data_IF_540767557131
#
_entry.id   IF_540767557131
#
_cell.length_a   1.000
_cell.length_b   1.000
_cell.length_c   1.000
_cell.angle_alpha   90.00
_cell.angle_beta   90.00
_cell.angle_gamma   90.00
#
_symmetry.space_group_name_H-M   'P 1'
#
loop_
_entity.id
_entity.type
_entity.pdbx_description
1 polymer ?
#
# COMPACT_ATOMS: atom_id res chain seq x y z
N UNK A 1 15.09 16.33 3.40
CA UNK A 1 14.73 15.37 4.35
C UNK A 1 13.01 15.58 4.74
N UNK A 2 12.80 16.65 5.46
CA UNK A 2 11.58 17.25 6.14
C UNK A 2 10.13 16.69 5.23
N UNK A 3 10.19 16.73 4.25
CA UNK A 3 8.60 16.61 3.22
C UNK A 3 9.06 15.20 3.12
N UNK A 4 9.63 14.31 3.27
CA UNK A 4 9.66 12.19 2.92
C UNK A 4 9.07 11.88 4.57
N UNK A 5 9.18 12.91 5.66
CA UNK A 5 8.82 12.32 6.99
C UNK A 5 7.78 12.88 7.21
N UNK A 6 7.07 14.31 6.59
CA UNK A 6 5.76 14.57 6.53
C UNK A 6 4.91 13.42 5.98
N UNK A 7 5.05 12.93 4.66
CA UNK A 7 4.55 12.12 3.77
C UNK A 7 4.07 10.67 4.63
N UNK A 8 5.53 10.24 5.80
CA UNK A 8 5.05 9.13 6.07
C UNK A 8 4.42 8.86 7.06
N UNK A 9 5.01 9.95 8.09
CA UNK A 9 3.97 10.20 9.68
C UNK A 9 2.84 10.30 8.99
N UNK A 10 1.82 11.42 8.42
CA UNK A 10 0.57 11.41 8.24
C UNK A 10 -0.11 10.25 7.20
N UNK A 11 1.02 9.42 6.63
CA UNK A 11 0.58 8.11 6.26
C UNK A 11 0.21 7.23 7.38
N UNK A 12 0.70 7.25 8.14
CA UNK A 12 0.80 5.97 9.25
C UNK A 12 -0.54 6.63 10.45
N UNK A 13 -0.76 8.03 10.16
CA UNK A 13 -1.80 8.69 11.54
C UNK A 13 -3.17 8.58 10.54
N UNK A 14 -2.88 8.43 9.11
CA UNK A 14 -4.29 8.24 8.26
C UNK A 14 -4.55 6.51 8.23
N UNK A 15 -3.63 5.80 8.03
CA UNK A 15 -4.03 4.63 8.59
C UNK A 15 -4.77 4.18 9.82
N UNK A 16 -4.48 5.00 10.81
CA UNK A 16 -5.17 4.76 12.29
C UNK A 16 -6.63 5.26 12.41
N UNK A 17 -6.62 6.82 11.38
CA UNK A 17 -8.02 7.36 11.18
C UNK A 17 -8.73 6.23 10.52
N UNK A 18 -8.16 5.93 9.18
CA UNK A 18 -9.05 5.32 8.32
C UNK A 18 -9.42 3.76 9.48
N UNK A 19 -8.89 3.01 9.87
CA UNK A 19 -9.02 1.93 11.09
C UNK A 19 -10.04 2.15 12.00
N UNK A 20 -10.33 3.54 12.38
CA UNK A 20 -11.26 3.57 13.55
C UNK A 20 -12.51 4.47 12.81
N UNK A 21 -12.61 4.97 11.92
CA UNK A 21 -13.94 5.61 11.35
C UNK A 21 -13.90 5.59 9.91
N UNK A 22 -13.46 5.08 8.90
CA UNK A 22 -13.77 4.91 7.99
C UNK A 22 -14.12 3.99 7.01
N UNK A 23 -13.85 2.59 8.01
CA UNK A 23 -14.04 1.26 7.50
C UNK A 23 -15.37 0.49 7.06
N UNK A 24 -16.28 1.29 7.98
CA UNK A 24 -17.95 1.74 7.55
C UNK A 24 -18.32 2.13 6.15
N UNK A 25 -17.29 3.34 5.58
CA UNK A 25 -17.86 3.82 4.15
C UNK A 25 -17.48 3.02 3.34
N UNK A 26 -18.10 3.07 2.41
CA UNK A 26 -19.09 2.44 0.94
C UNK A 26 -16.76 2.59 0.23
N UNK A 27 -16.52 1.63 -0.21
CA UNK A 27 -14.90 1.54 -1.27
C UNK A 27 -14.93 2.27 -2.50
N UNK A 28 -16.09 2.68 -3.05
CA UNK A 28 -16.00 3.66 -4.08
C UNK A 28 -15.66 5.08 -3.25
N UNK A 29 -17.02 5.47 -2.57
CA UNK A 29 -16.62 6.68 -2.18
C UNK A 29 -15.41 7.15 -1.27
N UNK A 30 -14.61 6.50 -0.62
CA UNK A 30 -13.25 6.46 -0.53
C UNK A 30 -12.89 6.52 -1.40
N UNK A 31 -12.20 5.89 -2.42
CA UNK A 31 -11.41 5.65 -4.04
C UNK A 31 -11.90 6.94 -4.44
N UNK A 32 -13.23 7.75 -4.72
CA UNK A 32 -13.58 8.99 -5.11
C UNK A 32 -12.95 10.04 -4.72
N UNK A 33 -13.13 10.26 -3.05
CA UNK A 33 -12.55 11.15 -2.34
C UNK A 33 -11.09 11.07 -2.43
N UNK A 34 -10.06 9.81 -2.57
CA UNK A 34 -8.91 9.25 -2.58
C UNK A 34 -8.73 10.30 -3.38
N UNK A 35 -9.25 10.10 -4.91
CA UNK A 35 -8.63 10.45 -6.23
C UNK A 35 -8.75 11.88 -6.39
N UNK A 36 -9.73 13.14 -5.66
CA UNK A 36 -9.66 14.02 -5.69
C UNK A 36 -8.76 14.67 -5.33
N UNK A 37 -8.05 13.97 -3.76
CA UNK A 37 -6.86 14.34 -2.78
C UNK A 37 -6.48 14.46 -3.25
N UNK A 38 -5.60 13.24 -4.27
CA UNK A 38 -4.25 12.87 -4.76
C UNK A 38 -4.22 14.05 -6.26
N UNK A 39 -4.80 14.30 -7.03
CA UNK A 39 -5.61 15.16 -8.06
C UNK A 39 -5.13 16.45 -7.49
N UNK A 40 -5.18 17.26 -6.40
CA UNK A 40 -5.05 18.45 -5.69
C UNK A 40 -3.91 18.28 -5.12
N UNK A 41 -3.32 17.30 -4.70
CA UNK A 41 -2.01 16.95 -4.47
C UNK A 41 -0.76 17.09 -5.72
N UNK A 42 -1.07 16.43 -6.39
CA UNK A 42 -0.18 16.66 -7.75
C UNK A 42 -0.18 18.42 -8.18
N UNK A 43 -1.50 18.71 -8.36
CA UNK A 43 -2.07 20.15 -8.52
C UNK A 43 -0.61 21.18 -7.68
N UNK A 44 -1.22 20.92 -6.51
CA UNK A 44 -0.21 21.97 -5.37
C UNK A 44 1.41 21.65 -5.39
N UNK A 45 2.28 20.36 -5.81
CA UNK A 45 3.47 20.29 -5.88
C UNK A 45 3.90 20.94 -7.74
N UNK A 46 3.17 20.63 -8.84
CA UNK A 46 3.25 21.37 -9.80
C UNK A 46 3.52 22.43 -10.03
N UNK A 47 2.31 23.23 -8.80
CA UNK A 47 2.42 24.50 -8.85
C UNK A 47 3.99 25.23 -7.64
N UNK A 48 4.01 24.25 -6.96
CA UNK A 48 5.60 24.68 -6.30
C UNK A 48 6.90 24.19 -6.36
N UNK A 49 6.51 23.53 -7.72
CA UNK A 49 8.20 23.36 -8.13
C UNK A 49 8.36 24.34 -9.58
N UNK A 50 7.01 24.68 -9.78
CA UNK A 50 7.29 25.95 -10.98
C UNK A 50 7.16 27.27 -10.56
N UNK A 51 7.10 27.61 -9.27
CA UNK A 51 7.14 28.96 -8.56
C UNK A 51 8.06 28.71 -7.01
N UNK A 52 9.35 27.61 -7.85
CA UNK A 52 10.57 27.50 -6.91
C UNK A 52 11.43 28.54 -5.94
N UNK A 53 11.40 29.52 -6.81
CA UNK A 53 12.00 31.14 -6.53
C UNK A 53 11.54 31.58 -4.95
N UNK A 54 10.44 31.44 -4.43
CA UNK A 54 9.51 32.15 -2.89
C UNK A 54 9.58 31.11 -2.20
N UNK A 55 9.66 31.68 -0.78
CA UNK A 55 9.67 31.05 0.50
C UNK A 55 8.00 30.58 0.51
N UNK A 56 6.88 30.59 -0.57
CA UNK A 56 5.73 29.77 -0.10
C UNK A 56 6.17 28.85 -0.86
N UNK A 57 6.30 28.34 -1.83
CA UNK A 57 7.39 26.96 -2.78
C UNK A 57 7.24 26.24 -1.59
N UNK A 58 7.98 26.21 -0.41
CA UNK A 58 8.55 25.07 0.43
C UNK A 58 7.00 24.81 1.48
N UNK A 59 6.39 26.01 1.85
CA UNK A 59 5.44 25.24 2.74
C UNK A 59 4.36 25.04 1.45
N UNK A 60 3.77 25.05 0.34
CA UNK A 60 3.15 24.37 -0.53
C UNK A 60 3.50 23.21 -0.74
N UNK A 61 4.91 23.13 -0.60
CA UNK A 61 5.46 21.03 -1.21
C UNK A 61 5.11 20.37 0.10
N UNK A 62 5.44 21.42 0.96
CA UNK A 62 5.15 20.71 2.52
C UNK A 62 3.37 20.13 2.46
N UNK A 63 2.41 20.81 2.38
CA UNK A 63 1.13 20.76 2.16
C UNK A 63 0.47 19.49 1.47
N UNK A 64 1.01 19.66 -0.08
CA UNK A 64 1.02 18.37 -1.05
C UNK A 64 1.70 17.22 -0.55
N UNK A 65 2.50 17.28 0.17
CA UNK A 65 3.47 15.76 0.78
C UNK A 65 2.33 15.32 2.00
N UNK A 66 1.57 15.81 3.01
CA UNK A 66 0.77 15.76 3.05
C UNK A 66 -0.32 15.40 3.00
N UNK A 67 -1.12 15.84 1.64
CA UNK A 67 -2.11 15.66 0.66
C UNK A 67 -1.60 14.04 -0.09
N UNK A 68 -0.99 14.40 -0.73
CA UNK A 68 -0.01 12.83 -1.03
C UNK A 68 -0.28 12.17 -0.50
N UNK A 69 0.57 12.07 1.03
CA UNK A 69 0.71 11.14 2.00
C UNK A 69 -0.86 10.42 2.19
N UNK A 70 -1.75 11.02 3.05
CA UNK A 70 -2.85 10.81 3.18
C UNK A 70 -3.26 10.17 1.94
N UNK A 71 -3.60 10.43 0.46
CA UNK A 71 -3.64 9.76 -0.34
C UNK A 71 -3.30 8.46 -0.59
N UNK A 72 -2.40 8.49 -0.64
CA UNK A 72 -1.15 7.09 -0.28
C UNK A 72 -2.17 6.41 0.45
N UNK A 73 -1.76 6.45 1.66
CA UNK A 73 -2.30 5.81 2.85
C UNK A 73 -4.15 5.30 2.82
N UNK A 74 -5.17 6.21 2.35
CA UNK A 74 -6.17 5.63 2.43
C UNK A 74 -6.54 5.11 1.02
N UNK A 75 -5.83 5.23 0.01
CA UNK A 75 -5.88 4.57 -1.47
C UNK A 75 -5.55 2.88 -1.11
N UNK A 76 -4.57 2.58 -0.50
CA UNK A 76 -3.59 1.44 -0.30
C UNK A 76 -4.59 0.90 0.81
N UNK A 77 -5.15 1.29 1.80
CA UNK A 77 -6.36 0.54 3.27
C UNK A 77 -7.52 0.17 2.30
N UNK A 78 -7.86 0.84 1.29
CA UNK A 78 -9.25 0.86 0.72
C UNK A 78 -9.10 -0.36 -0.22
N UNK A 79 -8.41 -0.04 -0.95
CA UNK A 79 -8.30 -1.05 -1.83
C UNK A 79 -7.57 -2.91 -1.53
N UNK A 80 -7.02 -2.93 -0.44
CA UNK A 80 -6.74 -4.21 0.14
C UNK A 80 -7.76 -4.73 0.98
N UNK A 81 -8.72 -3.29 1.71
CA UNK A 81 -9.81 -4.10 2.63
C UNK A 81 -11.02 -4.50 1.22
N UNK A 82 -11.04 -3.83 0.17
CA UNK A 82 -11.78 -3.93 -1.07
C UNK A 82 -11.56 -5.48 -1.17
N UNK A 83 -9.67 -5.89 -1.80
CA UNK A 83 -9.30 -7.53 -1.83
C UNK A 83 -10.24 -7.98 -1.60
N UNK A 84 -11.03 -8.44 0.49
CA UNK A 84 -11.42 -9.03 1.12
C UNK A 84 -12.41 -9.60 0.12
N UNK A 85 -13.09 -9.09 -0.34
CA UNK A 85 -14.28 -9.87 -1.32
C UNK A 85 -14.17 -10.28 -2.39
N UNK A 86 -12.84 -10.96 -2.45
CA UNK A 86 -12.34 -11.73 -3.86
C UNK A 86 -11.15 -12.45 -3.50
N UNK A 87 -11.07 -13.46 -4.22
CA UNK A 87 -9.98 -14.92 -3.99
C UNK A 87 -9.07 -14.20 -3.39
N UNK A 88 -8.00 -14.91 -2.20
CA UNK A 88 -6.98 -13.74 -1.45
C UNK A 88 -5.32 -13.60 -2.43
N UNK A 89 -5.61 -14.72 -3.60
CA UNK A 89 -4.44 -14.34 -5.15
C UNK A 89 -4.75 -12.94 -5.73
N UNK A 90 -5.82 -12.09 -5.62
CA UNK A 90 -6.10 -11.01 -5.83
C UNK A 90 -5.29 -9.96 -5.31
N UNK A 91 -4.94 -9.91 -4.21
CA UNK A 91 -4.01 -9.36 -3.25
C UNK A 91 -2.34 -9.17 -4.20
N UNK A 92 -1.76 -10.22 -5.05
CA UNK A 92 -1.06 -10.39 -5.99
C UNK A 92 -1.00 -9.62 -7.01
N UNK A 93 -2.76 -9.24 -7.32
CA UNK A 93 -2.90 -8.53 -8.94
C UNK A 93 -2.24 -6.59 -8.63
N UNK A 94 -2.97 -6.43 -7.17
CA UNK A 94 -2.89 -5.12 -6.43
C UNK A 94 -1.59 -4.91 -5.91
N UNK A 95 -0.68 -6.04 -5.82
CA UNK A 95 0.98 -5.78 -5.04
C UNK A 95 1.62 -5.60 -6.29
N UNK A 96 1.48 -6.65 -7.52
CA UNK A 96 2.25 -6.37 -8.92
C UNK A 96 2.53 -5.18 -9.13
N UNK A 97 0.71 -4.25 -9.34
CA UNK A 97 0.52 -3.05 -9.90
C UNK A 97 1.02 -1.70 -9.54
N UNK A 98 1.16 -1.91 -8.14
CA UNK A 98 1.92 -0.91 -6.84
C UNK A 98 3.67 -1.02 -7.21
N UNK A 99 4.26 -1.97 -7.52
CA UNK A 99 5.11 -2.40 -7.72
C UNK A 99 5.52 -1.97 -9.15
N UNK A 100 4.90 -2.11 -9.85
CA UNK A 100 4.56 -1.51 -11.54
C UNK A 100 5.01 -0.04 -11.39
N UNK A 101 4.20 0.69 -11.11
CA UNK A 101 3.91 2.07 -10.38
C UNK A 101 5.25 2.45 -9.50
N UNK A 102 6.07 1.49 -9.20
CA UNK A 102 7.09 2.44 -8.19
C UNK A 102 8.50 2.20 -10.03
N UNK A 103 8.25 1.17 -10.78
CA UNK A 103 9.03 0.81 -11.80
C UNK A 103 8.58 2.34 -12.67
N UNK A 104 7.87 2.60 -13.36
CA UNK A 104 6.99 3.17 -13.97
C UNK A 104 7.20 4.64 -13.51
N UNK A 105 7.27 5.04 -12.24
CA UNK A 105 7.12 6.00 -11.58
C UNK A 105 8.28 7.00 -11.62
N UNK A 106 9.84 5.92 -11.36
CA UNK A 106 11.01 6.41 -11.56
C UNK A 106 11.73 6.62 -12.75
N UNK A 107 10.54 5.89 -13.79
CA UNK A 107 10.62 5.96 -15.22
C UNK A 107 10.80 6.44 -16.08
N UNK A 108 9.21 6.97 -15.82
CA UNK A 108 8.66 8.21 -16.32
C UNK A 108 9.91 9.49 -16.14
N UNK A 109 9.90 10.11 -14.84
CA UNK A 109 10.61 11.04 -14.46
C UNK A 109 12.13 11.30 -15.12
N UNK A 110 12.75 10.37 -15.35
CA UNK A 110 14.03 10.10 -15.69
C UNK A 110 13.90 10.46 -17.45
N UNK A 111 12.62 9.41 -17.99
CA UNK A 111 12.99 10.29 -19.66
C UNK A 111 12.26 11.69 -19.40
N UNK A 112 11.08 12.40 -18.73
CA UNK A 112 10.73 13.64 -19.11
C UNK A 112 11.52 14.84 -18.67
N UNK A 113 12.78 14.72 -17.49
CA UNK A 113 13.63 15.59 -17.47
C UNK A 113 14.66 14.95 -18.33
N UNK A 114 14.76 13.88 -18.87
CA UNK A 114 15.65 13.59 -20.22
C UNK A 114 15.57 14.37 -21.39
N UNK A 115 14.10 14.80 -21.66
CA UNK A 115 13.52 15.48 -22.44
C UNK A 115 13.37 16.98 -22.10
N UNK A 116 14.26 17.70 -20.93
CA UNK A 116 14.23 18.87 -21.00
C UNK A 116 13.46 19.59 -20.16
N UNK A 117 12.24 18.69 -19.43
CA UNK A 117 11.02 19.26 -19.12
C UNK A 117 11.37 19.57 -17.31
N UNK A 118 10.84 20.76 -16.82
CA UNK A 118 11.07 21.17 -15.16
C UNK A 118 10.15 19.69 -14.47
N UNK A 119 10.09 20.03 -13.28
CA UNK A 119 9.55 18.98 -12.83
C UNK A 119 8.56 19.63 -12.14
N UNK A 120 7.99 20.93 -12.03
CA UNK A 120 6.74 21.46 -12.14
C UNK A 120 5.72 20.72 -13.52
N UNK A 121 5.77 21.28 -14.75
CA UNK A 121 5.78 20.42 -15.74
C UNK A 121 5.46 18.90 -16.01
N UNK A 122 6.88 18.31 -15.34
CA UNK A 122 6.06 16.70 -15.01
C UNK A 122 4.88 16.23 -13.98
N UNK A 123 4.85 16.98 -13.08
CA UNK A 123 3.77 16.60 -12.09
C UNK A 123 2.54 16.95 -12.86
N UNK A 124 2.10 18.25 -13.28
CA UNK A 124 1.32 18.81 -13.85
C UNK A 124 1.03 17.66 -15.20
N UNK A 125 1.67 17.01 -15.98
CA UNK A 125 1.72 15.96 -17.14
C UNK A 125 0.99 14.94 -16.27
N UNK A 126 1.52 13.96 -14.98
CA UNK A 126 0.78 13.30 -14.49
C UNK A 126 -0.21 13.29 -14.11
N UNK A 127 -0.93 14.49 -13.44
CA UNK A 127 -1.96 14.78 -13.06
C UNK A 127 -3.56 13.74 -13.37
N UNK A 128 -3.35 13.96 -14.40
CA UNK A 128 -4.50 12.86 -15.30
C UNK A 128 -4.41 11.70 -14.89
N UNK A 129 -3.47 10.90 -14.71
CA UNK A 129 -3.42 9.90 -14.21
C UNK A 129 -4.42 9.28 -13.39
N UNK A 130 -4.72 10.12 -12.87
CA UNK A 130 -6.07 9.81 -11.67
C UNK A 130 -6.80 9.67 -11.91
N UNK A 131 -7.43 9.79 -13.17
CA UNK A 131 -8.90 9.67 -14.05
C UNK A 131 -8.84 8.08 -14.45
N UNK A 132 -7.68 7.27 -15.13
CA UNK A 132 -8.07 6.26 -15.62
C UNK A 132 -7.75 5.20 -13.89
N UNK A 133 -7.25 5.67 -13.15
CA UNK A 133 -7.36 5.35 -12.04
C UNK A 133 -8.35 4.42 -11.48
N UNK A 134 -9.06 5.91 -10.97
CA UNK A 134 -10.81 5.92 -10.60
C UNK A 134 -11.73 4.80 -11.31
N UNK A 135 -11.07 5.20 -13.10
CA UNK A 135 -12.38 4.62 -13.81
C UNK A 135 -12.17 3.14 -13.56
N UNK A 136 -10.70 2.61 -13.54
CA UNK A 136 -10.43 0.85 -13.46
C UNK A 136 -11.06 0.45 -11.98
N UNK A 137 -10.77 1.54 -10.92
CA UNK A 137 -11.41 0.97 -9.49
C UNK A 137 -13.22 0.81 -9.71
N UNK A 138 -13.42 1.97 -10.74
CA UNK A 138 -15.46 1.82 -10.69
C UNK A 138 -15.62 0.48 -11.97
N UNK A 139 -14.88 0.60 -12.19
CA UNK A 139 -15.28 -0.74 -13.50
C UNK A 139 -15.29 -2.11 -12.83
N UNK A 140 -14.27 -2.39 -11.39
CA UNK A 140 -14.07 -3.46 -10.99
C UNK A 140 -15.50 -3.47 -9.78
N UNK A 141 -15.10 -2.57 -9.16
CA UNK A 141 -16.60 -2.36 -8.28
C UNK A 141 -17.84 -2.93 -8.72
N UNK A 142 -18.22 -2.29 -10.10
CA UNK A 142 -19.24 -2.78 -10.80
C UNK A 142 -19.37 -4.56 -11.24
N UNK A 143 -18.37 -4.81 -11.32
CA UNK A 143 -18.27 -5.93 -11.56
C UNK A 143 -18.59 -7.28 -10.85
N UNK A 144 -17.68 -6.63 -9.64
CA UNK A 144 -17.70 -6.59 -8.39
C UNK A 144 -19.37 -7.34 -8.02
N UNK A 145 -20.36 -6.11 -7.60
CA UNK A 145 -21.72 -5.93 -7.26
C UNK A 145 -22.78 -7.13 -8.51
N UNK A 146 -22.31 -7.33 -9.35
CA UNK A 146 -22.66 -8.30 -10.54
C UNK A 146 -22.55 -9.78 -10.51
N UNK A 147 -21.49 -10.25 -10.25
CA UNK A 147 -20.89 -11.45 -9.64
C UNK A 147 -20.22 -11.77 -8.40
N UNK A 148 -20.90 -12.52 -7.78
CA UNK A 148 -20.14 -13.93 -6.37
C UNK A 148 -19.08 -14.16 -6.20
N UNK A 149 -17.99 -13.63 -5.90
CA UNK A 149 -16.59 -13.99 -6.33
C UNK A 149 -16.10 -14.78 -5.21
N UNK A 150 -16.76 -15.07 -4.05
CA UNK A 150 -16.84 -15.40 -2.70
C UNK A 150 -18.28 -15.70 -2.08
N UNK A 151 -18.63 -17.59 -1.92
CA UNK A 151 -19.86 -17.76 -1.31
C UNK A 151 -19.92 -16.98 0.34
N UNK A 152 -20.89 -16.17 1.04
CA UNK A 152 -21.23 -15.76 1.61
C UNK A 152 -21.36 -16.89 2.81
N UNK A 153 -20.87 -16.49 4.03
CA UNK A 153 -20.99 -17.88 4.90
C UNK A 153 -22.72 -17.15 5.37
N UNK A 154 -23.19 -18.64 5.34
CA UNK A 154 -24.66 -18.48 5.28
C UNK A 154 -26.15 -18.53 6.60
N UNK A 155 -24.62 -18.32 7.46
CA UNK A 155 -25.12 -18.08 8.97
C UNK A 155 -25.55 -16.33 9.05
N UNK A 156 -25.05 -15.88 8.14
CA UNK A 156 -24.90 -13.94 8.56
C UNK A 156 -26.49 -13.86 7.86
N UNK A 157 -27.09 -14.22 6.50
CA UNK A 157 -28.34 -13.84 6.12
C UNK A 157 -28.98 -14.51 6.48
N UNK A 158 -28.80 -15.90 7.57
CA UNK A 158 -30.02 -16.41 8.73
C UNK A 158 -30.55 -15.32 9.88
N UNK A 159 -29.31 -14.75 10.26
CA UNK A 159 -29.55 -13.79 11.37
C UNK A 159 -30.04 -12.53 10.92
N UNK A 160 -29.84 -11.66 9.60
CA UNK A 160 -30.36 -10.34 9.16
C UNK A 160 -31.92 -10.66 8.69
N UNK A 161 -32.31 -11.93 8.11
CA UNK A 161 -33.82 -12.13 7.80
C UNK A 161 -34.55 -12.16 9.03
N UNK A 162 -33.48 -13.04 10.00
CA UNK A 162 -34.70 -12.96 11.20
C UNK A 162 -34.87 -12.04 12.12
N UNK A 163 -34.05 -10.77 12.10
CA UNK A 163 -34.16 -9.36 12.50
C UNK A 163 -35.11 -8.28 11.83
N UNK A 164 -35.29 -8.68 10.05
CA UNK A 164 -36.09 -7.41 9.75
C UNK A 164 -37.35 -8.27 9.82
N UNK A 165 -38.21 -9.79 9.57
CA UNK A 165 -39.11 -10.25 9.82
C UNK A 165 -39.57 -9.56 11.18
N UNK A 166 -39.02 -9.56 12.34
CA UNK A 166 -39.55 -9.63 13.78
C UNK A 166 -39.53 -7.86 13.56
N UNK A 167 -39.15 -7.01 13.09
CA UNK A 167 -39.97 -5.72 13.45
C UNK A 167 -40.72 -5.30 12.76
N UNK A 168 -41.06 -5.95 11.26
CA UNK A 168 -42.36 -6.13 10.80
C UNK A 168 -43.59 -6.54 10.84
N UNK A 169 -44.27 -7.58 11.85
CA UNK A 169 -44.98 -8.25 11.84
C UNK A 169 -45.85 -8.03 13.19
N UNK A 170 -45.73 -6.50 13.91
CA UNK A 170 -46.29 -6.17 14.66
C UNK A 170 -47.86 -5.25 14.08
N UNK A 171 -47.66 -5.15 12.42
CA UNK A 171 -48.71 -4.20 12.03
C UNK A 171 -49.86 -4.40 11.35
N UNK A 172 -49.74 -5.65 11.07
CA UNK A 172 -51.14 -5.94 10.01
C UNK A 172 -52.15 -7.61 10.23
N UNK A 173 -52.69 -7.20 11.28
CA UNK A 173 -53.66 -8.39 11.44
C UNK A 173 -55.05 -7.88 10.51
N UNK A 174 -54.84 -8.81 9.23
CA UNK A 174 -56.05 -8.96 8.38
C UNK A 174 -55.91 -9.85 7.23
N UNK A 175 -56.20 -11.04 7.72
CA UNK A 175 -56.30 -12.10 6.58
C UNK A 175 -57.96 -12.39 6.51
N UNK A 176 -58.26 -11.91 5.54
CA UNK A 176 -59.51 -12.98 4.77
C UNK A 176 -59.06 -13.50 4.04
N UNK A 177 -59.90 -14.78 4.68
CA UNK A 177 -59.66 -16.21 3.25
C UNK A 177 -60.17 -16.07 2.25
N UNK A 178 -59.76 -16.30 1.06
CA UNK A 178 -60.28 -16.71 -0.11
C UNK A 178 -59.64 -17.64 -0.84
N UNK A 179 -60.37 -18.84 -1.27
CA UNK A 179 -59.72 -19.98 -2.15
C UNK A 179 -60.06 -19.50 -3.79
N UNK A 180 -58.68 -20.06 -4.30
CA UNK A 180 -59.04 -20.41 -6.07
C UNK A 180 -58.08 -20.88 -6.96
N UNK A 181 -57.83 -21.88 -7.59
CA UNK A 181 -56.02 -22.30 -8.50
C UNK A 181 -56.39 -21.74 -9.89
N UNK A 182 -55.62 -22.10 -10.45
CA UNK A 182 -54.01 -22.52 -10.65
C UNK A 182 -53.57 -21.69 -11.89
N UNK A 183 -52.45 -21.30 -11.98
CA UNK A 183 -51.30 -21.65 -12.83
C UNK A 183 -50.87 -20.24 -13.16
N UNK A 184 -50.03 -19.68 -13.59
CA UNK A 184 -48.70 -19.06 -14.81
C UNK A 184 -47.29 -18.78 -13.80
N UNK A 185 -46.65 -19.43 -15.09
CA UNK A 185 -44.65 -19.54 -15.02
C UNK A 185 -44.02 -18.78 -13.71
N UNK A 186 -43.64 -19.65 -12.92
CA UNK A 186 -42.77 -19.09 -11.94
C UNK A 186 -41.67 -18.78 -12.79
N UNK A 187 -41.62 -16.74 -13.39
CA UNK A 187 -40.59 -16.60 -13.68
C UNK A 187 -39.79 -16.06 -12.29
N UNK A 188 -38.35 -17.05 -12.54
CA UNK A 188 -37.12 -17.10 -11.56
C UNK A 188 -36.79 -15.61 -11.27
N UNK A 189 -37.84 -14.70 -10.86
CA UNK A 189 -37.73 -13.41 -10.42
C UNK A 189 -36.58 -13.00 -9.27
N UNK A 190 -35.24 -12.55 -9.80
CA UNK A 190 -33.95 -12.43 -9.09
C UNK A 190 -34.15 -12.01 -8.13
N UNK A 191 -33.97 -12.35 -6.93
CA UNK A 191 -33.96 -12.60 -5.22
C UNK A 191 -32.72 -11.33 -5.98
N UNK A 192 -33.04 -9.94 -6.11
CA UNK A 192 -32.27 -9.04 -5.20
C UNK A 192 -31.77 -9.10 -4.05
N UNK A 193 -30.76 -9.68 -3.93
CA UNK A 193 -30.28 -10.22 -2.37
C UNK A 193 -29.65 -8.64 -2.63
N UNK A 194 -30.28 -7.92 -1.29
CA UNK A 194 -30.22 -6.72 -0.93
C UNK A 194 -28.89 -6.01 -1.33
N UNK A 195 -28.69 -4.90 -1.66
CA UNK A 195 -27.35 -4.02 -1.71
C UNK A 195 -26.37 -4.54 -0.38
N UNK A 196 -25.86 -5.49 -0.23
CA UNK A 196 -24.94 -5.60 1.02
C UNK A 196 -23.73 -4.62 1.25
N UNK A 197 -23.97 -4.14 2.00
CA UNK A 197 -22.55 -2.69 2.08
C UNK A 197 -21.88 -3.66 2.78
N UNK A 198 -20.86 -4.20 2.20
CA UNK A 198 -20.06 -4.57 3.00
C UNK A 198 -19.32 -4.09 3.96
N UNK A 199 -19.03 -2.80 3.64
CA UNK A 199 -18.39 -1.75 4.58
C UNK A 199 -18.91 -1.71 6.01
N UNK A 200 -19.99 -1.49 5.89
CA UNK A 200 -20.72 -1.15 7.22
C UNK A 200 -20.74 -2.70 8.37
N UNK A 201 -20.81 -3.35 7.54
CA UNK A 201 -20.32 -5.03 8.80
C UNK A 201 -18.67 -5.00 9.10
N UNK A 202 -18.22 -4.26 8.74
CA UNK A 202 -16.26 -4.08 9.26
C UNK A 202 -16.72 -3.68 10.95
N UNK A 203 -15.84 -4.52 11.38
CA UNK A 203 -15.09 -4.17 12.66
C UNK A 203 -14.16 -2.62 13.00
N UNK A 204 -14.50 -2.06 13.32
CA UNK A 204 -13.61 -0.69 13.44
C UNK A 204 -12.56 -0.94 14.29
N UNK A 205 -11.82 -0.10 14.46
CA UNK A 205 -10.29 -0.19 15.51
C UNK A 205 -11.34 -0.11 17.08
N UNK A 206 -10.92 -0.83 17.82
CA UNK A 206 -11.25 -0.31 19.21
C UNK A 206 -9.76 -1.34 20.09
N UNK A 207 -9.60 -1.18 21.47
CA UNK A 207 -8.67 -1.39 21.90
C UNK A 207 -8.48 -3.05 22.62
N UNK A 208 -9.63 -3.55 21.87
CA UNK A 208 -10.59 -4.77 22.07
C UNK A 208 -9.70 -5.63 21.01
N UNK A 209 -10.72 -5.14 19.76
CA UNK A 209 -9.95 -5.96 18.50
C UNK A 209 -8.65 -5.63 18.20
N UNK A 210 -7.98 -4.36 18.44
CA UNK A 210 -6.54 -4.42 18.09
C UNK A 210 -5.71 -5.67 18.89
N UNK A 211 -6.44 -5.96 19.89
CA UNK A 211 -5.61 -7.20 20.84
C UNK A 211 -5.95 -8.61 20.46
N UNK A 212 -7.21 -8.31 20.13
CA UNK A 212 -7.62 -9.86 19.31
C UNK A 212 -6.63 -10.01 18.04
N UNK A 213 -7.35 -8.89 17.17
CA UNK A 213 -6.58 -9.21 16.04
C UNK A 213 -4.81 -9.03 15.75
N UNK A 214 -4.00 -8.59 16.86
CA UNK A 214 -2.75 -8.73 17.47
C UNK A 214 -2.49 -9.70 18.11
N UNK A 215 -3.07 -10.54 18.42
CA UNK A 215 -2.86 -11.80 19.28
C UNK A 215 -3.25 -13.09 17.81
N UNK A 216 -4.00 -12.91 17.12
CA UNK A 216 -4.58 -13.89 15.72
C UNK A 216 -3.59 -13.80 14.94
N UNK A 217 -2.91 -12.40 14.32
CA UNK A 217 -2.38 -12.02 13.16
C UNK A 217 -1.17 -11.46 13.22
N UNK A 218 -0.10 -11.05 14.83
CA UNK A 218 0.61 -10.23 15.29
C UNK A 218 1.64 -10.74 14.52
N UNK A 219 1.65 -11.92 14.92
CA UNK A 219 3.16 -12.65 14.24
C UNK A 219 3.74 -12.34 12.64
N UNK A 220 2.62 -12.11 11.97
CA UNK A 220 2.94 -11.69 10.45
C UNK A 220 3.12 -9.88 10.55
N UNK A 221 2.25 -9.41 11.26
CA UNK A 221 2.37 -7.81 11.44
C UNK A 221 4.14 -7.53 12.27
N UNK A 222 4.67 -8.75 12.76
CA UNK A 222 5.83 -8.49 13.03
C UNK A 222 6.60 -8.51 12.69
N UNK A 223 6.53 -9.51 11.58
CA UNK A 223 7.49 -10.12 10.28
C UNK A 223 7.88 -8.69 9.41
N UNK A 224 6.53 -8.30 9.06
CA UNK A 224 6.52 -7.74 7.76
C UNK A 224 6.92 -6.16 8.36
N UNK A 225 6.84 -5.16 9.66
CA UNK A 225 7.58 -4.35 10.13
C UNK A 225 8.62 -4.62 10.53
N UNK A 226 9.17 -5.83 10.70
CA UNK A 226 11.03 -6.02 10.55
C UNK A 226 11.65 -5.41 9.44
N UNK A 227 10.98 -6.38 8.05
CA UNK A 227 11.22 -6.71 6.50
C UNK A 227 11.12 -5.27 6.05
N UNK A 228 10.76 -4.20 6.34
CA UNK A 228 10.55 -2.85 5.87
C UNK A 228 11.48 -1.92 6.76
N UNK A 229 11.62 -2.59 8.32
CA UNK A 229 12.67 -1.30 8.44
C UNK A 229 13.85 -2.20 8.42
N UNK A 230 14.34 -3.17 7.92
CA UNK A 230 15.64 -4.00 7.39
C UNK A 230 15.89 -3.11 5.94
N UNK A 231 14.85 -3.64 5.07
CA UNK A 231 14.68 -3.11 3.59
C UNK A 231 14.89 -0.95 3.38
N UNK A 232 13.68 -0.81 4.36
CA UNK A 232 14.19 0.97 4.30
C UNK A 232 15.66 1.08 4.32
N UNK A 233 15.97 1.10 5.81
CA UNK A 233 17.52 0.95 6.16
C UNK A 233 18.36 0.67 5.12
N UNK A 234 18.57 -0.20 4.21
CA UNK A 234 19.22 -0.76 2.70
C UNK A 234 19.57 0.52 2.13
N UNK A 235 18.32 0.57 1.50
CA UNK A 235 18.02 1.16 0.29
C UNK A 235 18.14 2.97 0.68
N UNK A 236 17.57 3.46 2.19
CA UNK A 236 17.17 5.24 1.77
C UNK A 236 18.57 5.42 2.91
N UNK A 237 19.42 4.40 3.29
CA UNK A 237 20.14 5.38 4.42
C UNK A 237 21.79 4.39 3.83
N UNK A 238 21.93 3.28 3.95
CA UNK A 238 22.93 2.48 3.44
C UNK A 238 23.60 2.93 2.31
N UNK A 239 22.64 2.88 0.80
CA UNK A 239 22.87 2.99 -0.58
C UNK A 239 23.34 4.18 -0.69
N UNK A 240 22.77 5.19 -0.09
CA UNK A 240 22.85 6.90 -0.68
C UNK A 240 24.33 7.12 -0.05
N UNK A 241 24.82 6.70 1.50
CA UNK A 241 25.77 6.52 1.88
C UNK A 241 26.94 6.43 1.28
N UNK A 242 26.74 4.97 0.55
CA UNK A 242 27.95 4.04 -0.54
C UNK A 242 28.09 5.00 -1.63
N UNK A 243 26.93 5.43 -1.97
CA UNK A 243 26.89 6.23 -3.09
C UNK A 243 28.11 7.68 -2.80
N UNK A 244 27.47 8.42 -1.74
CA UNK A 244 28.42 9.26 -1.76
C UNK A 244 30.23 9.45 -1.44
N UNK A 245 30.16 7.69 -0.79
CA UNK A 245 31.52 7.51 -0.48
C UNK A 245 32.36 7.02 -1.91
N UNK A 246 31.71 6.37 -2.83
CA UNK A 246 32.30 6.32 -4.22
C UNK A 246 32.45 7.47 -4.95
N UNK A 247 31.39 8.90 -5.21
CA UNK A 247 32.29 10.04 -5.50
C UNK A 247 33.32 10.28 -5.00
N UNK A 248 33.19 10.60 -3.70
CA UNK A 248 34.76 10.97 -2.79
C UNK A 248 36.02 10.04 -2.86
N UNK A 249 35.68 9.27 -3.37
CA UNK A 249 37.07 7.67 -3.29
C UNK A 249 37.58 7.81 -5.25
N UNK A 250 36.78 8.01 -5.71
CA UNK A 250 36.86 7.68 -7.34
C UNK A 250 36.38 9.74 -8.13
N UNK A 251 36.89 10.62 -7.45
CA UNK A 251 36.98 11.67 -8.06
C UNK A 251 37.05 12.31 -9.47
N UNK A 252 37.87 11.13 -10.14
CA UNK A 252 38.11 11.06 -11.92
C UNK A 252 37.08 10.73 -12.51
N UNK A 253 36.01 9.53 -11.87
CA UNK A 253 34.90 9.33 -12.49
C UNK A 253 33.72 9.76 -11.71
N UNK A 254 33.74 10.58 -11.09
CA UNK A 254 32.44 11.34 -10.40
C UNK A 254 31.23 11.97 -11.66
N UNK A 255 32.06 11.98 -12.79
CA UNK A 255 31.13 12.52 -14.36
C UNK A 255 30.51 11.72 -14.52
N UNK A 256 31.02 10.30 -14.60
CA UNK A 256 30.05 8.92 -15.34
C UNK A 256 28.79 8.85 -14.81
N UNK A 257 27.94 8.76 -15.45
CA UNK A 257 26.35 8.91 -15.14
C UNK A 257 26.00 8.12 -13.93
N UNK A 258 26.49 7.07 -13.95
CA UNK A 258 26.53 5.87 -13.01
C UNK A 258 27.26 6.45 -11.53
N UNK A 259 27.91 7.41 -11.46
CA UNK A 259 28.47 7.96 -10.28
C UNK A 259 27.65 9.07 -10.08
N UNK A 260 27.28 9.74 -10.94
CA UNK A 260 26.57 10.60 -10.83
C UNK A 260 24.92 10.33 -9.86
N UNK A 261 24.50 9.27 -10.88
CA UNK A 261 23.03 8.73 -10.22
C UNK A 261 22.61 7.72 -9.66
N UNK A 262 24.06 7.01 -9.06
CA UNK A 262 24.05 5.64 -8.52
C UNK A 262 23.05 5.64 -7.27
N UNK A 263 22.58 6.27 -6.61
CA UNK A 263 21.58 5.64 -5.88
C UNK A 263 20.32 6.17 -6.17
N UNK A 264 19.91 6.83 -7.35
CA UNK A 264 18.90 6.74 -8.20
C UNK A 264 18.61 5.36 -8.81
N UNK A 265 19.39 4.65 -9.54
CA UNK A 265 20.16 3.58 -10.22
C UNK A 265 20.02 2.25 -9.38
N UNK A 266 19.90 2.90 -7.83
CA UNK A 266 19.85 1.71 -7.13
C UNK A 266 18.81 1.26 -6.47
N UNK A 267 17.66 2.69 -5.79
CA UNK A 267 16.36 2.58 -6.00
C UNK A 267 15.27 1.96 -7.14
N UNK A 268 16.00 1.93 -8.70
CA UNK A 268 15.25 1.80 -9.91
C UNK A 268 15.43 0.01 -9.88
N UNK A 269 16.55 -0.37 -9.59
CA UNK A 269 16.82 -1.83 -9.23
C UNK A 269 15.60 -2.22 -7.95
N UNK A 270 16.14 -1.72 -6.93
CA UNK A 270 15.40 -2.40 -5.70
C UNK A 270 13.47 -2.38 -6.41
N UNK A 271 13.43 -1.13 -7.38
CA UNK A 271 11.58 -1.43 -7.68
C UNK A 271 11.39 -2.15 -8.61
N UNK A 272 12.65 -2.93 -9.58
CA UNK A 272 12.75 -4.15 -10.55
C UNK A 272 11.92 -5.27 -9.43
N UNK A 273 12.92 -5.71 -8.45
CA UNK A 273 13.33 -6.82 -7.18
C UNK A 273 11.50 -6.61 -6.61
N UNK A 274 11.24 -5.67 -6.16
CA UNK A 274 9.65 -5.30 -5.59
C UNK A 274 8.53 -6.07 -6.76
N UNK A 275 8.86 -5.34 -8.22
CA UNK A 275 8.14 -5.68 -8.96
C UNK A 275 7.60 -6.58 -9.16
N UNK A 276 9.09 -7.87 -8.99
CA UNK A 276 9.06 -9.35 -9.96
C UNK A 276 8.49 -10.05 -8.86
N UNK A 277 9.25 -9.76 -7.31
CA UNK A 277 8.59 -10.11 -6.43
C UNK A 277 7.10 -10.03 -5.97
N UNK A 278 6.67 -9.38 -6.23
CA UNK A 278 4.77 -8.90 -5.81
C UNK A 278 4.25 -9.42 -7.25
N UNK A 279 4.78 -9.41 -8.36
CA UNK A 279 4.17 -10.21 -9.49
C UNK A 279 4.14 -11.59 -9.44
N UNK A 280 5.31 -12.65 -8.68
CA UNK A 280 5.65 -13.86 -8.26
C UNK A 280 4.23 -14.82 -7.64
N UNK A 281 3.62 -13.71 -6.60
CA UNK A 281 2.34 -14.63 -5.63
C UNK A 281 1.26 -15.47 -6.67
N UNK A 282 0.97 -15.07 -7.47
CA UNK A 282 0.05 -16.18 -8.30
C UNK A 282 0.86 -17.83 -8.75
N UNK A 283 2.02 -17.55 -9.08
CA UNK A 283 3.03 -18.54 -9.50
C UNK A 283 3.94 -19.63 -8.10
N UNK A 284 3.78 -18.45 -7.22
CA UNK A 284 4.99 -18.77 -6.00
C UNK A 284 4.44 -18.40 -4.60
N UNK A 285 3.61 -19.05 -3.82
CA UNK A 285 3.36 -18.63 -2.69
C UNK A 285 4.53 -18.82 -1.26
N UNK A 286 5.13 -18.66 -0.90
CA UNK A 286 6.07 -18.41 0.30
C UNK A 286 5.02 -18.62 1.86
N UNK A 287 5.12 -20.00 2.27
CA UNK A 287 4.19 -19.56 3.51
C UNK A 287 4.67 -18.99 4.47
N UNK A 288 6.65 -19.61 4.83
CA UNK A 288 7.43 -19.21 5.77
C UNK A 288 7.63 -17.93 6.07
N UNK A 289 7.30 -16.92 5.84
CA UNK A 289 7.59 -15.37 6.14
C UNK A 289 8.49 -14.99 7.02
N UNK A 290 8.91 -15.93 7.95
CA UNK A 290 10.35 -15.58 8.50
C UNK A 290 11.36 -15.39 7.71
N UNK A 291 11.70 -16.40 6.71
CA UNK A 291 12.72 -17.15 6.25
C UNK A 291 13.07 -15.59 5.50
N UNK A 292 12.02 -14.41 4.98
CA UNK A 292 12.22 -13.42 4.00
C UNK A 292 12.82 -12.34 5.02
N UNK A 293 12.44 -12.45 6.15
CA UNK A 293 13.02 -11.56 7.41
C UNK A 293 14.71 -11.60 7.78
N UNK A 294 14.70 -13.28 7.97
CA UNK A 294 16.09 -13.66 7.80
C UNK A 294 16.95 -13.14 6.90
N UNK A 295 16.81 -13.21 6.02
CA UNK A 295 17.25 -12.70 4.46
C UNK A 295 17.58 -11.47 4.49
N UNK A 296 16.48 -10.74 4.93
CA UNK A 296 16.29 -9.33 4.94
C UNK A 296 17.41 -8.85 6.03
N UNK A 297 17.70 -9.36 7.21
CA UNK A 297 18.41 -9.37 8.27
C UNK A 297 19.98 -9.23 7.71
N UNK A 298 20.03 -10.53 6.90
CA UNK A 298 21.83 -10.60 5.93
C UNK A 298 21.93 -9.41 5.20
N UNK A 299 20.80 -9.70 4.17
CA UNK A 299 21.24 -8.03 3.97
C UNK A 299 21.33 -7.13 4.22
N UNK A 300 20.49 -6.70 5.54
CA UNK A 300 20.81 -5.38 6.19
C UNK A 300 22.33 -5.18 7.00
N UNK A 301 22.72 -6.85 7.15
CA UNK A 301 24.16 -6.54 8.33
C UNK A 301 25.16 -6.60 6.77
N UNK A 302 24.80 -6.82 5.46
CA UNK A 302 25.75 -6.72 4.33
C UNK A 302 25.69 -5.41 3.91
N UNK A 303 24.87 -4.36 3.88
CA UNK A 303 24.98 -3.13 3.44
C UNK A 303 25.48 -2.45 4.43
N UNK A 304 25.43 -2.55 5.67
CA UNK A 304 25.64 -1.82 7.20
C UNK A 304 27.69 -2.16 7.03
N UNK A 305 28.08 -3.43 6.75
CA UNK A 305 29.15 -3.80 6.70
C UNK A 305 29.94 -2.72 5.87
N UNK A 306 29.01 -3.53 4.26
CA UNK A 306 29.80 -2.02 3.16
C UNK A 306 30.02 -0.63 3.47
N UNK A 307 29.05 -0.44 4.07
CA UNK A 307 29.03 1.29 4.48
C UNK A 307 29.66 1.84 5.04
N UNK A 308 30.35 1.00 6.32
CA UNK A 308 31.40 1.26 6.99
C UNK A 308 32.98 1.02 6.21
N UNK A 309 32.94 -0.26 5.88
CA UNK A 309 34.52 -0.94 5.11
C UNK A 309 34.34 -0.60 3.41
N UNK A 310 33.36 -0.28 2.69
CA UNK A 310 33.41 -0.19 1.21
C UNK A 310 34.28 -1.20 0.49
N UNK A 311 34.00 -2.53 1.28
CA UNK A 311 34.54 -3.97 0.24
C UNK A 311 34.29 -3.94 -0.91
N UNK A 312 32.98 -3.65 -1.32
CA UNK A 312 32.60 -4.05 -2.19
C UNK A 312 32.22 -2.19 -3.44
N UNK A 313 32.85 -2.12 -3.96
CA UNK A 313 33.10 -0.92 -4.36
C UNK A 313 32.68 -1.00 -5.97
N UNK A 314 31.99 -1.78 -6.74
CA UNK A 314 31.57 -2.04 -8.02
C UNK A 314 30.09 -2.16 -7.87
N UNK A 315 29.20 -0.89 -8.51
CA UNK A 315 28.23 -0.65 -8.29
C UNK A 315 27.15 -1.65 -9.29
N UNK A 316 27.61 -2.08 -10.50
CA UNK A 316 26.95 -2.93 -10.99
C UNK A 316 27.10 -4.45 -10.10
N UNK A 317 27.40 -4.69 -9.60
CA UNK A 317 27.01 -5.94 -8.32
C UNK A 317 26.18 -5.18 -6.98
N UNK A 318 26.42 -3.88 -6.54
CA UNK A 318 25.36 -3.38 -5.85
C UNK A 318 24.42 -3.22 -6.38
N UNK A 319 23.73 -3.30 -7.23
CA UNK A 319 23.08 -2.97 -8.68
C UNK A 319 21.56 -4.62 -9.02
N UNK A 320 22.77 -5.51 -8.55
CA UNK A 320 21.99 -6.90 -8.55
C UNK A 320 21.90 -6.95 -7.59
N UNK A 321 22.78 -7.35 -6.12
CA UNK A 321 22.21 -7.13 -5.30
C UNK A 321 20.58 -5.98 -4.62
N UNK A 322 20.93 -5.22 -4.87
CA UNK A 322 19.64 -4.44 -4.41
C UNK A 322 17.88 -5.14 -5.50
N UNK A 323 18.63 -5.79 -6.60
CA UNK A 323 17.49 -6.16 -6.95
C UNK A 323 16.78 -7.03 -5.72
N UNK A 324 17.83 -7.95 -5.38
CA UNK A 324 17.92 -8.92 -4.10
C UNK A 324 17.20 -8.67 -3.53
N UNK A 325 17.68 -7.49 -2.71
CA UNK A 325 16.84 -6.49 -1.24
C UNK A 325 15.53 -6.50 -1.79
N UNK A 326 15.24 -5.93 -2.91
CA UNK A 326 13.37 -5.64 -3.52
C UNK A 326 12.73 -7.06 -3.96
N UNK A 327 13.58 -8.19 -4.03
CA UNK A 327 12.82 -9.53 -4.27
C UNK A 327 11.89 -9.75 -2.94
N UNK A 328 12.74 -9.89 -1.87
CA UNK A 328 12.85 -9.90 -0.80
C UNK A 328 11.44 -8.95 -0.09
N UNK A 329 11.84 -7.97 0.15
CA UNK A 329 10.79 -6.93 0.26
C UNK A 329 9.35 -7.12 -0.25
N UNK A 330 9.11 -7.20 -1.50
CA UNK A 330 8.07 -7.31 -2.66
C UNK A 330 7.56 -8.93 -1.92
N UNK A 331 8.06 -10.02 -1.87
CA UNK A 331 7.76 -10.85 -1.68
C UNK A 331 7.02 -10.90 -0.22
N UNK A 332 7.88 -10.74 1.25
CA UNK A 332 7.22 -10.41 2.36
C UNK A 332 6.16 -9.95 2.45
N UNK A 333 6.10 -8.62 1.93
CA UNK A 333 4.43 -8.15 1.75
C UNK A 333 3.29 -8.84 1.27
N UNK A 334 3.07 -8.89 -0.14
CA UNK A 334 2.07 -9.85 -0.72
C UNK A 334 1.77 -10.86 0.20
N UNK A 335 2.89 -11.84 0.33
CA UNK A 335 2.87 -13.16 1.30
C UNK A 335 1.74 -12.95 2.17
N UNK A 336 2.75 -11.71 3.46
CA UNK A 336 2.16 -11.60 4.65
C UNK A 336 0.12 -11.31 4.34
N UNK A 337 -0.10 -10.43 3.50
CA UNK A 337 -1.27 -9.70 3.29
C UNK A 337 -1.86 -11.11 2.62
N UNK A 338 -1.73 -11.91 1.81
CA UNK A 338 -2.43 -13.17 1.53
C UNK A 338 -2.62 -14.26 2.65
N UNK A 339 -1.73 -14.78 3.09
CA UNK A 339 -1.69 -14.88 4.61
C UNK A 339 -2.71 -14.42 5.45
N UNK A 340 -3.30 -13.93 5.78
CA UNK A 340 -4.11 -12.65 6.67
C UNK A 340 -5.41 -12.93 5.59
N UNK A 341 -5.55 -12.97 4.43
CA UNK A 341 -6.62 -12.87 4.01
C UNK A 341 -7.26 -14.70 4.34
N UNK A 342 -6.29 -15.37 3.60
CA UNK A 342 -6.21 -16.94 3.68
C UNK A 342 -6.69 -17.42 5.21
N UNK A 343 -6.52 -16.85 6.81
CA UNK A 343 -6.39 -17.34 7.60
C UNK A 343 -7.76 -17.70 8.30
N UNK A 344 -7.81 -19.07 8.46
CA UNK A 344 -9.16 -19.43 9.00
C UNK A 344 -9.36 -19.14 10.15
N UNK A 345 -8.57 -18.25 11.33
CA UNK A 345 -8.70 -17.92 12.71
C UNK A 345 -9.30 -16.24 12.15
N UNK A 346 -9.41 -15.67 10.96
CA UNK A 346 -10.32 -14.47 11.03
C UNK A 346 -11.66 -14.52 10.67
N UNK A 347 -12.24 -13.34 10.90
CA UNK A 347 -13.72 -13.40 10.47
C UNK A 347 -14.02 -12.17 9.33
N UNK A 348 -14.84 -12.50 8.50
CA UNK A 348 -14.63 -11.52 7.15
C UNK A 348 -14.89 -10.19 7.55
N UNK A 349 -15.50 -9.79 8.54
CA UNK A 349 -15.59 -8.30 9.47
C UNK A 349 -14.20 -7.88 9.94
N UNK A 350 -13.19 -8.83 10.54
CA UNK A 350 -11.76 -8.31 10.75
C UNK A 350 -10.88 -8.63 10.09
N UNK A 351 -10.87 -8.91 8.67
CA UNK A 351 -10.20 -9.13 7.45
C UNK A 351 -9.45 -7.75 7.59
N UNK A 352 -10.74 -6.90 7.03
CA UNK A 352 -10.10 -5.26 6.64
C UNK A 352 -9.43 -4.43 7.63
N UNK A 353 -9.99 -4.43 8.63
CA UNK A 353 -9.34 -4.11 9.60
C UNK A 353 -7.65 -4.48 10.50
N UNK A 354 -7.89 -6.31 10.19
CA UNK A 354 -6.49 -7.13 10.27
C UNK A 354 -5.38 -6.50 9.11
N UNK A 355 -5.82 -6.42 7.68
CA UNK A 355 -4.90 -5.83 6.49
C UNK A 355 -4.56 -4.42 7.17
N UNK A 356 -5.81 -3.46 7.40
CA UNK A 356 -5.32 -1.91 7.38
C UNK A 356 -4.32 -1.84 8.76
N UNK A 357 -4.63 -2.68 9.83
CA UNK A 357 -3.07 -2.67 11.17
C UNK A 357 -2.13 -3.32 10.47
N UNK A 358 -1.94 -4.00 9.98
CA UNK A 358 -1.06 -4.46 9.45
C UNK A 358 -0.15 -3.55 8.17
N UNK A 359 -0.82 -2.91 7.71
CA UNK A 359 0.03 -1.33 7.08
C UNK A 359 0.62 -0.67 7.78
N UNK A 360 -0.42 -0.59 8.94
CA UNK A 360 0.22 0.42 10.21
C UNK A 360 1.59 -0.05 10.53
N UNK A 361 1.58 -1.06 10.86
CA UNK A 361 2.92 -1.73 11.46
C UNK A 361 4.10 -1.68 10.51
N UNK A 362 3.15 -1.57 8.67
CA UNK A 362 4.08 -1.42 7.67
C UNK A 362 5.04 0.24 8.31
N UNK A 363 4.53 0.60 8.48
CA UNK A 363 4.28 2.64 7.77
C UNK A 363 5.61 2.84 8.78
N UNK A 364 4.90 1.90 10.53
CA UNK A 364 5.80 2.01 11.50
C UNK A 364 7.29 1.81 11.77
N UNK A 365 7.56 0.43 10.99
CA UNK A 365 8.55 -0.42 10.40
C UNK A 365 9.70 1.24 9.48
N UNK A 366 8.77 1.43 8.47
CA UNK A 366 10.19 2.37 7.97
C UNK A 366 9.98 3.55 8.44
N UNK A 367 9.12 4.26 9.37
CA UNK A 367 9.27 5.50 10.00
C UNK A 367 10.75 5.38 11.31
N UNK A 368 10.87 4.03 12.05
CA UNK A 368 11.86 3.73 12.90
C UNK A 368 12.87 3.55 11.84
N UNK A 369 13.16 3.40 10.95
CA UNK A 369 14.07 2.80 9.96
C UNK A 369 14.66 4.55 9.84
N UNK A 370 14.00 5.66 9.21
CA UNK A 370 13.95 6.45 8.77
C UNK A 370 14.70 7.47 10.17
N UNK A 371 13.99 7.32 10.82
CA UNK A 371 14.56 7.87 12.60
C UNK A 371 16.10 7.64 12.43
N UNK A 372 16.31 6.23 12.84
CA UNK A 372 17.49 6.02 12.69
C UNK A 372 18.25 6.08 11.70
N UNK A 373 18.03 6.21 10.18
CA UNK A 373 18.84 6.80 9.49
C UNK A 373 18.95 8.17 9.56
N UNK A 374 18.28 9.16 10.29
CA UNK A 374 18.63 10.32 10.68
C UNK A 374 19.27 10.40 11.67
N UNK A 375 19.54 9.94 13.05
CA UNK A 375 20.40 9.45 14.08
C UNK A 375 21.99 9.31 13.58
N UNK A 376 22.04 8.27 12.50
CA UNK A 376 22.99 7.57 12.16
C UNK A 376 23.79 8.80 11.41
N UNK A 377 23.25 9.72 10.54
CA UNK A 377 23.45 10.83 9.72
C UNK A 377 24.43 11.85 10.66
N UNK A 378 23.74 12.10 11.79
CA UNK A 378 23.85 13.24 12.78
C UNK A 378 25.32 12.98 14.05
N UNK A 379 25.33 11.29 13.58
CA UNK A 379 26.20 10.57 14.88
C UNK A 379 27.41 10.19 14.32
N UNK A 380 27.24 8.98 13.74
CA UNK A 380 28.01 7.45 13.25
C UNK A 380 28.73 8.22 11.82
N UNK A 381 27.95 8.88 10.89
CA UNK A 381 28.54 9.17 9.52
C UNK A 381 28.33 10.67 9.15
N UNK A 382 28.35 11.57 10.17
CA UNK A 382 28.41 12.79 10.37
C UNK A 382 29.75 13.29 9.13
N UNK A 383 30.68 12.27 9.42
CA UNK A 383 31.90 12.81 8.67
C UNK A 383 32.17 12.05 7.18
N UNK A 384 31.24 11.27 6.96
CA UNK A 384 30.86 10.47 5.51
C UNK A 384 30.04 11.09 4.48
#
# INVERSE_FOLDING_TARGET
MGMSWSLILFSSLTKIINAKYLLKIRHVVRIFINSVNICIGFLIISFACTFHEYEVSFWMSLLSSIILGVGSALGESTTLGFCKGFPSSVVGYFGSGTGFAGVFGSGIILILKGAGLNNGQIFFIITPTVIPYFLAFWWIYRMKEQHQYIPEDKNIISQSVLSEDMETDERNNNYNLVNGAPSETMTLDRVRTPKLDEAHNNQTLNWEELKKIFFKVGFFQINLMSVYFLEYMCITCFSDRITHKLKTKYPDRADEYVFQNGYIILSFCYQIGVFISRSSLSVIKVPRVEIMTTLQLINFVFWLFNTIFLFLDNFYAMFVIMVWVGLMGGASYVNVMYQILESPNLQRNEKELALTLTTVCNDIGILIASLLSLLLDNTAFKDV
#
